data_IF_189250012619
#
_entry.id   IF_189250012619
#
_cell.length_a   1.000
_cell.length_b   1.000
_cell.length_c   1.000
_cell.angle_alpha   90.00
_cell.angle_beta   90.00
_cell.angle_gamma   90.00
#
_symmetry.space_group_name_H-M   'P 1'
#
loop_
_entity.id
_entity.type
_entity.pdbx_description
1 polymer ?
#
# COMPACT_ATOMS: atom_id res chain seq x y z
N UNK A 1 97.11 -5.53 0.91
CA UNK A 1 97.94 -4.62 1.45
C UNK A 1 96.56 -3.71 1.77
N UNK A 2 96.41 -4.34 3.00
CA UNK A 2 97.30 -2.89 4.06
C UNK A 2 96.82 -1.57 4.53
N UNK A 3 95.73 -1.79 4.63
CA UNK A 3 95.12 -0.81 6.05
C UNK A 3 95.79 0.45 6.09
N UNK A 4 95.01 1.38 6.80
CA UNK A 4 94.75 1.25 7.94
C UNK A 4 93.56 2.31 8.32
N UNK A 5 92.62 2.35 9.41
CA UNK A 5 92.03 3.45 10.30
C UNK A 5 92.93 4.06 11.17
N UNK A 6 92.77 5.50 11.72
CA UNK A 6 92.15 5.46 13.24
C UNK A 6 91.97 6.88 13.46
N UNK A 7 91.13 6.17 14.44
CA UNK A 7 90.83 7.21 15.62
C UNK A 7 89.98 8.08 15.78
N UNK A 8 89.25 8.52 16.95
CA UNK A 8 88.54 9.08 17.98
C UNK A 8 89.07 9.99 18.70
N UNK A 9 88.95 11.06 19.13
CA UNK A 9 88.85 11.25 20.96
C UNK A 9 87.65 12.45 21.22
N UNK A 10 87.18 11.74 22.41
CA UNK A 10 86.59 12.02 23.42
C UNK A 10 86.58 13.48 23.88
N UNK A 11 85.68 13.44 24.23
CA UNK A 11 84.44 14.18 26.38
C UNK A 11 85.12 15.44 26.27
N UNK A 12 84.24 16.48 27.02
CA UNK A 12 84.00 16.44 27.95
C UNK A 12 82.76 16.83 28.32
N UNK A 13 82.44 16.67 29.71
CA UNK A 13 80.77 16.67 30.33
C UNK A 13 80.89 18.63 30.62
N UNK A 14 79.71 18.92 30.66
CA UNK A 14 78.97 19.90 31.62
C UNK A 14 77.83 20.30 31.84
N UNK A 15 77.25 19.68 32.80
CA UNK A 15 75.90 19.50 33.77
C UNK A 15 74.36 20.22 33.30
N UNK A 16 73.46 19.89 33.65
CA UNK A 16 72.45 20.57 34.17
C UNK A 16 71.52 21.24 33.61
N UNK A 17 70.19 20.96 33.24
CA UNK A 17 68.96 21.92 32.98
C UNK A 17 67.73 20.56 33.19
N UNK A 18 67.01 20.78 34.01
CA UNK A 18 65.77 20.11 34.42
C UNK A 18 64.74 20.80 33.77
N UNK A 19 64.40 20.44 32.71
CA UNK A 19 63.09 20.78 32.21
C UNK A 19 61.80 19.84 32.45
N UNK A 20 60.90 20.55 33.18
CA UNK A 20 59.62 19.34 33.06
C UNK A 20 58.75 19.50 31.47
N UNK A 21 59.09 18.47 30.67
CA UNK A 21 58.05 18.21 29.53
C UNK A 21 56.31 17.79 30.63
N UNK A 22 55.90 19.10 30.91
CA UNK A 22 54.46 18.25 30.83
C UNK A 22 53.66 18.29 29.56
N UNK A 23 53.48 16.81 29.30
CA UNK A 23 52.76 16.05 28.63
C UNK A 23 51.12 16.25 28.72
N UNK A 24 50.42 17.78 27.77
CA UNK A 24 49.40 17.56 28.00
C UNK A 24 48.64 16.21 26.85
N UNK A 25 48.22 15.60 27.81
CA UNK A 25 47.00 14.46 26.98
C UNK A 25 46.28 15.29 26.61
N UNK A 26 45.75 16.24 25.40
CA UNK A 26 44.81 16.33 24.93
C UNK A 26 43.75 15.31 24.68
N UNK A 27 43.11 14.74 25.80
CA UNK A 27 41.66 13.62 25.28
C UNK A 27 40.67 14.55 24.92
N UNK A 28 41.09 14.57 23.32
CA UNK A 28 40.09 14.45 22.07
C UNK A 28 39.17 14.00 22.99
N UNK A 29 38.19 14.48 23.61
CA UNK A 29 36.71 14.04 23.52
C UNK A 29 36.16 13.89 22.61
N UNK A 30 35.85 12.93 21.85
CA UNK A 30 35.07 12.61 20.58
C UNK A 30 33.47 13.23 21.20
N UNK A 31 33.05 14.07 21.21
CA UNK A 31 31.62 14.52 21.20
C UNK A 31 31.11 14.12 19.83
N UNK A 32 30.89 12.10 19.63
CA UNK A 32 29.41 11.90 19.21
C UNK A 32 28.84 12.46 19.69
N UNK A 33 28.53 13.48 19.04
CA UNK A 33 26.48 14.18 18.67
C UNK A 33 26.07 13.04 17.99
N UNK A 34 25.51 12.18 19.22
CA UNK A 34 24.60 11.17 18.65
C UNK A 34 23.48 12.15 18.19
N UNK A 35 23.68 11.94 16.82
CA UNK A 35 22.72 12.77 15.91
C UNK A 35 21.21 11.98 16.36
N UNK A 36 20.65 12.70 16.82
CA UNK A 36 18.84 12.30 17.52
C UNK A 36 18.08 12.11 16.49
N UNK A 37 18.02 10.80 15.82
CA UNK A 37 17.40 10.42 14.92
C UNK A 37 16.28 11.44 15.37
N UNK A 38 15.70 12.52 14.18
CA UNK A 38 14.43 13.12 14.59
C UNK A 38 13.20 12.13 14.59
N UNK A 39 12.83 11.66 15.70
CA UNK A 39 11.21 11.44 15.77
C UNK A 39 10.67 10.90 15.26
N UNK A 40 9.98 10.28 14.29
CA UNK A 40 9.42 10.48 13.55
C UNK A 40 8.09 10.67 13.62
N UNK A 41 7.05 11.32 13.74
CA UNK A 41 5.61 11.90 14.38
C UNK A 41 4.72 10.79 13.13
N UNK A 42 4.13 9.80 13.61
CA UNK A 42 2.72 8.54 13.05
C UNK A 42 1.89 8.57 13.37
N UNK A 43 0.79 8.20 12.72
CA UNK A 43 -0.28 7.78 13.06
C UNK A 43 -0.53 6.46 12.63
N UNK A 44 -1.22 5.54 13.73
CA UNK A 44 -1.25 4.64 13.62
C UNK A 44 -2.67 4.25 13.63
N UNK A 45 -3.63 3.26 12.61
CA UNK A 45 -4.57 2.69 12.93
C UNK A 45 -4.81 1.50 13.45
N UNK A 46 -5.74 0.88 14.89
CA UNK A 46 -5.60 -0.01 15.07
C UNK A 46 -6.95 -0.73 14.17
N UNK A 47 -6.76 -2.16 14.37
CA UNK A 47 -8.12 -3.33 14.05
C UNK A 47 -9.30 -2.49 15.14
N UNK A 48 -9.26 -2.21 16.78
CA UNK A 48 -10.21 -1.46 17.87
C UNK A 48 -10.60 -0.45 17.22
N UNK A 49 -9.67 0.21 15.95
CA UNK A 49 -10.94 1.75 15.24
C UNK A 49 -10.00 2.64 15.87
N UNK A 50 -8.85 2.68 16.79
CA UNK A 50 -8.59 3.47 17.41
C UNK A 50 -7.92 4.22 16.87
N UNK A 51 -6.91 5.33 16.80
CA UNK A 51 -6.19 6.22 16.19
C UNK A 51 -4.90 6.42 17.34
N UNK A 52 -3.84 6.04 17.23
CA UNK A 52 -2.67 6.17 17.98
C UNK A 52 -1.40 7.32 17.34
N UNK A 53 -1.33 8.31 18.37
CA UNK A 53 -0.75 8.84 17.61
C UNK A 53 0.79 9.46 18.17
N UNK A 54 2.00 9.26 18.01
CA UNK A 54 3.00 9.21 18.50
C UNK A 54 4.53 9.29 17.91
N UNK A 55 5.66 9.10 18.07
CA UNK A 55 6.70 8.82 17.39
C UNK A 55 6.87 6.98 17.48
N UNK A 56 7.14 6.79 15.74
CA UNK A 56 7.20 5.58 16.04
C UNK A 56 8.62 5.21 16.22
N UNK A 57 8.91 4.48 17.19
CA UNK A 57 10.31 4.11 17.80
C UNK A 57 11.25 2.60 16.77
N UNK A 58 10.46 2.06 16.66
CA UNK A 58 10.64 0.54 16.55
C UNK A 58 9.52 -0.53 15.76
N UNK A 59 10.12 -0.76 14.87
CA UNK A 59 8.62 -2.18 14.43
C UNK A 59 9.86 -3.20 13.57
N UNK A 60 9.18 -4.48 13.50
CA UNK A 60 9.59 -5.75 13.59
C UNK A 60 8.45 -6.36 13.36
N UNK A 61 8.80 -7.82 13.12
CA UNK A 61 7.87 -9.01 12.05
C UNK A 61 6.53 -9.11 13.24
N UNK A 62 6.74 -8.32 14.55
CA UNK A 62 5.72 -9.08 15.37
C UNK A 62 4.91 -8.25 16.14
N UNK A 63 5.85 -6.60 16.22
CA UNK A 63 5.25 -5.38 16.76
C UNK A 63 5.48 -4.06 16.40
N UNK A 64 5.71 -3.13 16.84
CA UNK A 64 5.52 -2.01 16.45
C UNK A 64 5.13 -0.92 18.15
N UNK A 65 6.53 -0.30 18.38
CA UNK A 65 6.60 0.63 19.48
C UNK A 65 6.07 2.40 18.91
N UNK A 66 5.49 2.65 19.54
CA UNK A 66 5.49 3.82 19.58
C UNK A 66 5.76 4.55 21.36
N UNK A 67 6.38 5.94 20.77
CA UNK A 67 5.96 7.11 21.99
C UNK A 67 5.37 8.01 22.03
N UNK A 68 4.14 7.86 23.09
CA UNK A 68 3.27 9.01 23.13
C UNK A 68 3.37 10.24 24.67
N UNK A 69 4.09 11.00 24.46
CA UNK A 69 4.52 11.47 25.39
C UNK A 69 5.35 11.18 25.99
N UNK A 70 5.55 10.58 27.21
CA UNK A 70 6.52 9.90 28.20
C UNK A 70 6.15 8.65 28.10
N UNK A 71 4.96 7.94 27.54
CA UNK A 71 4.60 6.66 27.29
C UNK A 71 4.93 6.13 26.47
N UNK A 72 5.95 4.94 26.35
CA UNK A 72 5.66 3.70 25.67
C UNK A 72 5.08 2.71 25.47
N UNK A 73 4.31 2.34 24.31
CA UNK A 73 3.31 1.65 23.55
C UNK A 73 3.59 0.41 22.96
N UNK A 74 3.93 -0.44 22.97
CA UNK A 74 4.04 -1.51 22.26
C UNK A 74 2.67 -2.08 21.46
N UNK A 75 2.33 -2.63 20.16
CA UNK A 75 1.53 -3.18 19.62
C UNK A 75 1.73 -4.08 18.66
N UNK A 76 1.29 -5.19 18.60
CA UNK A 76 1.72 -6.14 17.88
C UNK A 76 0.69 -5.86 16.32
N UNK A 77 1.82 -6.04 15.15
CA UNK A 77 1.41 -5.91 13.85
C UNK A 77 0.14 -6.76 13.45
N UNK A 78 -0.37 -7.48 14.10
CA UNK A 78 -1.44 -8.04 14.02
C UNK A 78 -2.87 -7.28 14.93
N UNK A 79 -2.83 -6.15 15.11
CA UNK A 79 -3.61 -5.36 15.80
C UNK A 79 -3.46 -3.94 14.85
N UNK A 80 -2.63 -3.44 14.25
CA UNK A 80 -2.72 -2.61 13.45
C UNK A 80 -3.30 -3.12 11.95
N UNK A 81 -3.99 -1.87 11.51
CA UNK A 81 -4.46 -1.50 10.22
C UNK A 81 -3.27 -1.00 9.20
N UNK A 82 -2.76 0.18 9.86
CA UNK A 82 -1.96 0.70 9.11
C UNK A 82 -1.02 1.76 9.86
N UNK A 83 -0.30 2.37 9.27
CA UNK A 83 1.13 3.69 9.70
C UNK A 83 0.74 4.55 8.85
N UNK A 84 0.64 5.70 9.23
CA UNK A 84 0.45 6.82 8.14
C UNK A 84 1.56 8.04 8.80
N UNK A 85 2.46 8.62 7.68
CA UNK A 85 3.77 9.27 8.19
C UNK A 85 3.49 10.47 7.53
N UNK A 86 2.89 11.44 8.58
CA UNK A 86 2.53 12.89 8.23
C UNK A 86 3.80 13.69 7.85
N UNK A 87 3.24 14.81 6.44
CA UNK A 87 3.76 15.11 5.99
C UNK A 87 4.87 16.26 6.55
N UNK A 88 6.11 16.35 7.33
CA UNK A 88 6.54 17.20 7.21
C UNK A 88 7.74 17.72 6.35
N UNK A 89 7.03 18.64 6.03
CA UNK A 89 8.29 19.82 4.60
C UNK A 89 9.29 18.88 4.30
N UNK A 90 9.04 19.19 2.74
CA UNK A 90 10.30 19.31 1.41
C UNK A 90 10.43 18.03 0.84
N UNK A 91 9.88 16.80 1.14
CA UNK A 91 10.24 16.41 -0.62
C UNK A 91 9.23 16.57 -1.43
N UNK A 92 9.42 17.37 -2.48
CA UNK A 92 8.06 17.57 -3.70
C UNK A 92 7.60 16.11 -4.49
N UNK A 93 6.04 15.97 -4.34
CA UNK A 93 5.66 14.93 -5.17
C UNK A 93 6.02 15.12 -6.10
N UNK A 94 6.57 13.88 -7.25
CA UNK A 94 6.64 14.19 -8.77
C UNK A 94 5.62 14.74 -9.53
N UNK A 95 5.89 15.89 -10.03
CA UNK A 95 5.20 16.78 -10.44
C UNK A 95 4.31 16.07 -11.82
N UNK A 96 3.05 16.38 -11.77
CA UNK A 96 2.10 15.33 -12.76
C UNK A 96 2.47 15.49 -14.13
N UNK A 97 3.01 16.32 -14.72
CA UNK A 97 3.69 16.49 -15.77
C UNK A 97 5.14 16.19 -15.98
N UNK A 98 5.86 15.77 -14.90
CA UNK A 98 7.16 15.01 -14.88
C UNK A 98 7.09 14.05 -15.83
N UNK A 99 8.17 13.38 -17.15
CA UNK A 99 8.30 12.43 -17.38
C UNK A 99 8.34 11.27 -16.55
N UNK A 100 7.96 10.53 -16.79
CA UNK A 100 7.80 9.14 -16.25
C UNK A 100 7.77 7.76 -16.66
N UNK A 101 8.25 6.44 -16.45
CA UNK A 101 7.50 5.34 -16.58
C UNK A 101 7.27 4.59 -15.31
N UNK A 102 6.50 3.97 -15.72
CA UNK A 102 5.24 3.57 -14.53
C UNK A 102 5.73 1.63 -14.97
N UNK A 103 5.78 1.08 -14.11
CA UNK A 103 5.98 -0.43 -14.02
C UNK A 103 5.29 -0.87 -13.21
N UNK A 104 4.24 -1.65 -13.31
CA UNK A 104 3.22 -3.09 -12.62
C UNK A 104 4.09 -4.18 -12.94
N UNK A 105 4.57 -4.48 -11.55
CA UNK A 105 5.05 -6.33 -11.71
C UNK A 105 3.33 -7.21 -11.13
N UNK A 106 3.62 -8.29 -11.39
CA UNK A 106 2.98 -9.59 -10.92
C UNK A 106 2.70 -9.44 -9.40
N UNK A 107 3.29 -9.20 -8.56
CA UNK A 107 3.20 -9.24 -7.56
C UNK A 107 2.10 -8.40 -6.85
N UNK A 108 1.99 -7.10 -7.96
CA UNK A 108 0.89 -6.16 -7.44
C UNK A 108 2.34 -4.58 -7.01
N UNK A 109 3.60 -5.13 -7.16
CA UNK A 109 4.16 -3.66 -6.94
C UNK A 109 4.12 -2.23 -8.05
N UNK A 110 3.55 -1.48 -7.83
CA UNK A 110 3.71 -0.46 -8.62
C UNK A 110 5.07 0.68 -8.57
N UNK A 111 5.80 0.68 -9.90
CA UNK A 111 7.31 1.38 -9.37
C UNK A 111 7.12 2.74 -10.24
N UNK A 112 7.64 4.00 -10.02
CA UNK A 112 7.32 4.95 -10.72
C UNK A 112 8.80 5.59 -11.18
N UNK A 113 9.54 4.96 -12.59
CA UNK A 113 10.89 5.43 -12.63
C UNK A 113 11.15 6.74 -13.49
N UNK A 114 12.22 6.90 -13.04
CA UNK A 114 12.53 8.70 -13.67
C UNK A 114 13.45 8.54 -15.06
N UNK A 115 13.92 7.30 -14.86
CA UNK A 115 14.70 6.46 -15.99
C UNK A 115 14.32 5.11 -16.08
N UNK A 116 14.72 4.66 -17.28
CA UNK A 116 14.38 3.18 -17.73
C UNK A 116 14.94 2.85 -18.45
N UNK A 117 15.66 1.28 -19.02
CA UNK A 117 16.19 0.69 -19.97
C UNK A 117 16.09 -0.45 -19.66
N UNK A 118 15.89 -0.90 -21.19
CA UNK A 118 15.77 -2.76 -20.83
C UNK A 118 16.51 -3.39 -21.81
N UNK A 119 17.43 -3.94 -20.86
CA UNK A 119 18.49 -4.52 -21.66
C UNK A 119 18.32 -6.47 -21.17
N UNK A 120 18.87 -7.15 -22.06
CA UNK A 120 18.40 -8.46 -22.33
C UNK A 120 16.81 -8.46 -21.81
N UNK A 121 16.67 -8.96 -20.23
CA UNK A 121 15.62 -9.62 -19.98
C UNK A 121 15.03 -9.02 -18.20
N UNK A 122 15.76 -7.71 -18.30
CA UNK A 122 15.81 -7.13 -17.62
C UNK A 122 15.35 -5.40 -17.25
N UNK A 123 14.74 -5.61 -16.81
CA UNK A 123 14.26 -3.76 -16.70
C UNK A 123 15.20 -3.48 -15.63
N UNK A 124 16.72 -2.61 -16.04
CA UNK A 124 16.74 -1.54 -15.28
C UNK A 124 15.99 0.32 -14.91
N UNK A 125 15.61 -0.03 -13.86
CA UNK A 125 15.09 1.64 -13.35
C UNK A 125 15.59 2.56 -12.43
N UNK A 126 15.97 3.53 -12.46
CA UNK A 126 16.58 4.98 -11.26
C UNK A 126 14.68 5.26 -10.95
N UNK A 127 14.62 4.90 -9.86
CA UNK A 127 13.22 5.59 -9.22
C UNK A 127 13.04 7.10 -8.92
N UNK A 128 12.31 8.16 -8.34
CA UNK A 128 12.13 9.20 -7.86
C UNK A 128 12.69 9.33 -6.64
N UNK A 129 12.86 8.45 -6.12
CA UNK A 129 13.68 8.68 -4.61
C UNK A 129 15.22 8.31 -4.50
N UNK A 130 15.59 8.08 -5.89
CA UNK A 130 17.18 8.08 -6.37
C UNK A 130 17.69 6.27 -6.39
N UNK A 131 16.97 5.72 -5.62
CA UNK A 131 17.15 3.87 -5.83
C UNK A 131 17.33 3.77 -7.38
N UNK A 132 18.09 2.61 -7.66
CA UNK A 132 18.25 1.98 -8.51
C UNK A 132 17.53 0.05 -7.99
N UNK A 133 16.18 0.26 -9.39
CA UNK A 133 15.90 -1.09 -8.80
C UNK A 133 16.07 -2.11 -10.61
N UNK A 134 16.53 -3.48 -10.38
CA UNK A 134 16.63 -4.21 -11.46
C UNK A 134 15.24 -5.10 -11.11
N UNK A 135 14.29 -5.37 -12.30
CA UNK A 135 13.24 -5.57 -12.55
C UNK A 135 13.45 -6.88 -13.66
N UNK A 136 13.30 -8.19 -13.18
CA UNK A 136 13.26 -9.51 -14.38
C UNK A 136 11.71 -9.28 -15.30
N UNK A 137 12.38 -9.52 -16.59
CA UNK A 137 11.15 -9.21 -17.48
C UNK A 137 9.97 -10.07 -17.84
N UNK A 138 10.05 -11.05 -16.46
CA UNK A 138 8.85 -12.41 -16.69
C UNK A 138 8.26 -12.05 -15.26
N UNK A 139 8.76 -10.87 -14.45
CA UNK A 139 8.00 -10.37 -13.20
C UNK A 139 7.38 -9.64 -13.78
N UNK A 140 7.43 -8.77 -14.73
CA UNK A 140 6.41 -7.54 -15.37
C UNK A 140 5.29 -7.85 -15.47
N UNK A 141 4.29 -7.15 -15.30
CA UNK A 141 2.85 -7.39 -15.81
C UNK A 141 3.08 -6.29 -16.85
N UNK A 142 2.81 -5.14 -16.47
CA UNK A 142 3.06 -3.95 -17.71
C UNK A 142 4.13 -2.77 -17.53
N UNK A 143 4.18 -2.28 -18.74
CA UNK A 143 5.60 -0.53 -18.14
C UNK A 143 4.64 0.25 -19.67
N UNK A 144 4.16 1.43 -19.05
CA UNK A 144 3.90 2.09 -19.84
C UNK A 144 5.45 3.55 -19.76
N UNK A 145 5.92 4.10 -21.00
CA UNK A 145 6.97 4.90 -21.13
C UNK A 145 6.52 6.08 -20.28
N UNK A 146 5.58 7.02 -21.03
CA UNK A 146 5.01 8.15 -21.10
C UNK A 146 3.69 8.09 -20.02
N UNK A 147 3.95 7.79 -19.25
CA UNK A 147 2.81 7.92 -17.88
C UNK A 147 1.85 9.03 -17.27
N UNK A 148 2.96 9.95 -17.72
CA UNK A 148 1.91 11.48 -17.73
C UNK A 148 1.37 11.99 -19.30
N UNK A 149 1.11 11.09 -20.43
CA UNK A 149 0.45 11.03 -21.37
C UNK A 149 -0.85 10.74 -21.27
N UNK A 150 -2.01 11.12 -21.63
CA UNK A 150 -3.42 10.68 -21.74
C UNK A 150 -3.75 9.56 -22.44
N UNK A 151 -3.01 10.05 -23.07
CA UNK A 151 -3.28 8.95 -24.73
C UNK A 151 -2.40 8.16 -24.67
N UNK A 152 -1.49 7.47 -24.28
CA UNK A 152 -0.61 6.62 -23.84
C UNK A 152 -0.99 5.80 -22.85
N UNK A 153 -1.97 6.45 -21.89
CA UNK A 153 -2.42 5.79 -20.81
C UNK A 153 -4.10 4.87 -20.78
N UNK A 154 -4.65 5.28 -22.04
CA UNK A 154 -6.25 5.38 -22.76
C UNK A 154 -5.61 3.86 -23.12
N UNK A 155 -4.47 3.83 -23.91
CA UNK A 155 -4.18 2.72 -25.17
C UNK A 155 -3.73 1.30 -24.24
N UNK A 156 -2.66 1.91 -22.91
CA UNK A 156 -2.36 0.52 -22.35
C UNK A 156 -3.81 0.35 -21.38
N UNK A 157 -4.68 0.71 -21.11
CA UNK A 157 -6.20 0.53 -20.81
C UNK A 157 -6.85 0.00 -21.47
N UNK A 158 -6.97 0.14 -22.82
CA UNK A 158 -7.91 -0.78 -23.54
C UNK A 158 -7.06 -1.61 -23.66
N UNK A 159 -5.66 -1.95 -23.76
CA UNK A 159 -4.99 -3.21 -24.03
C UNK A 159 -4.76 -4.31 -23.02
N UNK A 160 -5.35 -3.59 -21.75
CA UNK A 160 -5.31 -4.45 -19.84
C UNK A 160 -6.68 -4.90 -20.29
N UNK A 161 -7.67 -4.20 -20.85
CA UNK A 161 -8.94 -4.61 -20.67
C UNK A 161 -9.15 -5.82 -21.55
N UNK A 162 -8.42 -6.21 -22.77
CA UNK A 162 -8.67 -6.73 -23.68
C UNK A 162 -7.84 -8.44 -23.21
N UNK A 163 -8.13 -9.23 -22.65
CA UNK A 163 -7.34 -10.55 -22.19
C UNK A 163 -6.64 -11.09 -23.84
N UNK A 164 -5.35 -10.67 -24.08
CA UNK A 164 -4.47 -10.94 -24.73
C UNK A 164 -3.71 -12.77 -24.83
N UNK A 165 -3.74 -13.27 -25.60
CA UNK A 165 -2.94 -14.24 -25.58
C UNK A 165 -1.80 -14.17 -25.86
N UNK A 166 -0.89 -13.48 -26.30
CA UNK A 166 0.16 -12.70 -26.76
C UNK A 166 0.22 -11.35 -25.62
N UNK A 167 2.11 -11.35 -25.89
CA UNK A 167 2.27 -9.85 -25.37
C UNK A 167 2.12 -8.76 -26.66
N UNK A 168 1.93 -7.38 -25.66
CA UNK A 168 1.23 -6.61 -26.40
C UNK A 168 2.70 -5.29 -26.07
N UNK A 169 3.16 -4.89 -27.88
CA UNK A 169 3.33 -3.78 -27.52
C UNK A 169 3.29 -2.58 -27.96
N UNK A 170 3.00 -1.23 -27.54
CA UNK A 170 2.21 0.60 -27.82
C UNK A 170 3.54 1.05 -28.22
N UNK A 171 3.34 1.48 -29.75
CA UNK A 171 4.16 1.99 -30.25
C UNK A 171 3.65 3.42 -30.65
N UNK A 172 4.85 4.76 -30.88
CA UNK A 172 4.35 5.54 -31.64
C UNK A 172 4.54 5.39 -33.11
N UNK A 173 3.85 5.90 -33.78
CA UNK A 173 3.65 5.78 -35.25
C UNK A 173 4.96 6.86 -35.83
N UNK A 174 5.52 6.64 -36.81
CA UNK A 174 6.57 6.96 -36.92
C UNK A 174 6.47 8.57 -37.91
N UNK A 175 4.63 8.87 -37.97
CA UNK A 175 4.91 10.55 -37.92
C UNK A 175 4.49 10.89 -36.68
N UNK A 176 4.86 10.54 -35.30
CA UNK A 176 4.42 10.89 -33.81
C UNK A 176 3.19 11.08 -33.60
N UNK A 177 2.12 11.02 -34.61
CA UNK A 177 -0.01 11.29 -34.25
C UNK A 177 -0.41 9.92 -33.70
N UNK A 178 0.04 8.91 -33.89
CA UNK A 178 -1.04 7.51 -33.45
C UNK A 178 -0.32 6.90 -32.50
N UNK A 179 0.12 6.07 -31.35
CA UNK A 179 0.07 4.92 -31.06
C UNK A 179 -0.33 3.58 -31.51
N UNK A 180 0.02 2.84 -31.91
CA UNK A 180 -0.23 1.64 -32.79
C UNK A 180 -0.39 0.30 -31.75
N UNK A 181 -0.84 -1.00 -32.01
CA UNK A 181 -0.95 -1.97 -30.67
C UNK A 181 -0.09 -3.15 -31.45
N UNK A 182 0.38 -3.76 -31.17
CA UNK A 182 0.98 -4.74 -31.73
C UNK A 182 1.37 -5.78 -30.63
N UNK A 183 0.64 -7.68 -31.23
CA UNK A 183 0.50 -8.37 -30.64
C UNK A 183 1.82 -9.53 -30.85
N UNK A 184 2.40 -9.98 -30.10
CA UNK A 184 3.70 -10.89 -30.64
C UNK A 184 4.05 -11.67 -29.28
N UNK A 185 5.66 -11.81 -29.46
CA UNK A 185 6.50 -12.10 -28.09
C UNK A 185 7.51 -11.10 -27.92
N UNK A 186 7.71 -10.89 -26.59
CA UNK A 186 8.72 -9.71 -26.41
C UNK A 186 9.80 -10.41 -25.68
N UNK A 187 11.19 -10.67 -26.35
CA UNK A 187 12.26 -11.43 -26.48
C UNK A 187 13.32 -10.74 -25.29
N UNK A 188 13.25 -9.11 -25.47
CA UNK A 188 13.90 -8.49 -24.20
C UNK A 188 14.53 -7.42 -24.90
N UNK A 189 15.44 -6.70 -24.42
CA UNK A 189 16.41 -5.91 -25.32
C UNK A 189 17.39 -5.83 -25.60
N UNK A 190 18.02 -5.22 -26.49
CA UNK A 190 19.60 -5.41 -26.54
C UNK A 190 20.62 -5.19 -25.53
N UNK A 191 22.00 -5.20 -25.94
CA UNK A 191 23.10 -5.39 -24.55
C UNK A 191 22.93 -3.80 -23.79
N UNK A 192 22.90 -2.66 -25.16
CA UNK A 192 22.73 -1.31 -25.03
C UNK A 192 21.57 -1.03 -23.99
N UNK A 193 20.30 -1.57 -24.64
CA UNK A 193 18.92 -0.87 -23.85
C UNK A 193 18.49 0.11 -25.13
N UNK A 194 19.41 -0.24 -26.38
CA UNK A 194 18.83 0.84 -27.56
C UNK A 194 17.26 0.18 -28.57
N UNK A 195 17.07 -1.37 -28.23
CA UNK A 195 16.18 -1.56 -28.81
C UNK A 195 15.24 -2.86 -28.23
N UNK A 196 14.21 -2.83 -28.44
CA UNK A 196 13.66 -4.01 -27.90
C UNK A 196 13.23 -4.93 -29.01
N UNK A 197 13.59 -6.24 -28.93
CA UNK A 197 13.31 -6.88 -30.21
C UNK A 197 11.85 -8.06 -29.96
N UNK A 198 11.29 -7.93 -30.23
CA UNK A 198 9.99 -8.20 -30.99
C UNK A 198 9.84 -9.49 -31.82
N UNK A 199 9.30 -10.81 -31.51
CA UNK A 199 8.91 -11.52 -32.40
C UNK A 199 7.14 -11.27 -32.79
N UNK A 200 7.36 -10.43 -34.21
CA UNK A 200 5.54 -10.98 -34.81
C UNK A 200 5.84 -12.26 -35.80
N UNK A 201 4.97 -12.82 -35.21
CA UNK A 201 4.48 -14.05 -36.42
C UNK A 201 6.44 -14.88 -36.06
N UNK A 202 6.53 -15.11 -37.26
CA UNK A 202 7.65 -16.12 -37.12
C UNK A 202 8.78 -14.95 -37.16
N UNK A 203 8.96 -13.69 -37.47
CA UNK A 203 10.19 -12.58 -37.84
C UNK A 203 10.50 -12.48 -36.38
N UNK A 204 11.90 -11.87 -35.72
CA UNK A 204 12.03 -10.98 -35.12
C UNK A 204 12.66 -9.56 -35.42
N UNK A 205 11.90 -8.53 -35.12
CA UNK A 205 11.75 -7.50 -35.48
C UNK A 205 12.09 -6.15 -34.58
N UNK A 206 13.27 -5.98 -34.63
CA UNK A 206 13.94 -5.11 -33.41
C UNK A 206 13.44 -3.44 -33.32
N UNK A 207 12.79 -3.32 -32.63
CA UNK A 207 11.99 -1.91 -32.24
C UNK A 207 12.80 -0.86 -31.79
N UNK A 208 13.26 0.37 -32.15
CA UNK A 208 13.83 1.11 -31.52
C UNK A 208 13.08 1.75 -29.97
N UNK A 209 13.91 1.72 -28.91
CA UNK A 209 12.94 1.98 -27.47
C UNK A 209 12.83 3.30 -27.62
N UNK A 210 13.03 4.41 -28.60
CA UNK A 210 12.71 5.84 -28.50
C UNK A 210 11.20 6.05 -28.61
N UNK A 211 10.40 4.68 -29.46
CA UNK A 211 9.23 4.33 -30.54
C UNK A 211 8.34 3.95 -28.96
N UNK A 212 8.87 2.78 -28.19
CA UNK A 212 8.32 2.37 -27.31
C UNK A 212 7.18 3.46 -26.12
N UNK A 213 6.11 3.15 -25.96
CA UNK A 213 5.10 3.79 -25.07
C UNK A 213 4.52 2.95 -24.44
N UNK A 214 4.53 1.34 -24.78
CA UNK A 214 4.13 0.69 -23.49
C UNK A 214 3.98 -0.92 -24.20
N UNK A 215 4.09 -1.77 -23.02
CA UNK A 215 4.88 -3.34 -22.68
C UNK A 215 3.24 -3.87 -22.03
N UNK A 216 2.63 -4.20 -22.38
CA UNK A 216 1.49 -5.53 -21.70
C UNK A 216 2.06 -7.06 -21.86
N UNK A 217 2.50 -7.91 -20.80
CA UNK A 217 3.50 -9.14 -20.77
C UNK A 217 1.77 -9.78 -20.44
N UNK A 218 1.71 -10.98 -22.17
CA UNK A 218 0.60 -12.29 -21.75
C UNK A 218 0.36 -12.47 -20.60
N UNK A 219 -0.18 -12.66 -19.70
CA UNK A 219 -0.68 -12.99 -18.08
C UNK A 219 -0.22 -14.09 -18.00
N UNK A 220 1.10 -14.63 -17.34
CA UNK A 220 1.39 -15.77 -16.40
C UNK A 220 1.06 -15.92 -15.46
N UNK A 221 0.04 -16.42 -14.38
CA UNK A 221 -0.62 -16.91 -13.27
C UNK A 221 0.22 -16.04 -12.55
N UNK A 222 -0.55 -15.17 -11.78
CA UNK A 222 0.27 -14.69 -10.73
C UNK A 222 0.55 -15.16 -9.51
N UNK A 223 1.93 -15.19 -9.56
CA UNK A 223 2.22 -16.43 -8.55
C UNK A 223 2.70 -15.25 -7.14
N UNK A 224 1.44 -15.44 -6.53
CA UNK A 224 1.69 -14.53 -5.24
C UNK A 224 0.80 -14.26 -4.56
N UNK A 225 0.75 -14.53 -3.47
CA UNK A 225 -0.71 -14.36 -2.46
C UNK A 225 -0.78 -12.92 -2.17
N UNK A 226 -2.18 -12.55 -1.90
CA UNK A 226 -2.44 -11.06 -1.78
C UNK A 226 -1.87 -10.23 -0.30
N UNK A 227 -1.21 -11.40 0.60
CA UNK A 227 -0.88 -11.14 1.44
C UNK A 227 0.49 -10.63 1.83
N UNK A 228 0.51 -9.36 1.13
CA UNK A 228 1.20 -8.63 2.20
C UNK A 228 1.21 -7.63 2.34
N UNK A 229 2.51 -6.65 2.93
CA UNK A 229 2.38 -5.55 3.48
C UNK A 229 2.51 -4.71 2.50
N UNK A 230 1.46 -3.37 2.51
CA UNK A 230 1.48 -2.42 1.23
C UNK A 230 2.11 -1.08 2.11
N UNK A 231 3.40 -1.02 1.15
CA UNK A 231 4.05 0.19 1.64
C UNK A 231 4.42 1.35 0.21
N UNK A 232 3.71 2.41 0.47
CA UNK A 232 3.86 3.39 -0.51
C UNK A 232 4.38 4.75 0.09
N UNK A 233 5.36 4.76 -0.46
CA UNK A 233 6.34 6.52 -0.78
C UNK A 233 6.25 7.56 -1.15
N UNK A 234 6.46 8.74 -0.93
CA UNK A 234 5.88 9.66 -1.23
C UNK A 234 6.26 10.31 -3.13
N UNK A 235 6.90 9.27 -3.30
CA UNK A 235 7.08 9.70 -5.21
C UNK A 235 6.04 8.63 -5.38
N UNK A 236 4.86 8.19 -4.97
CA UNK A 236 3.88 7.22 -5.96
C UNK A 236 4.48 5.57 -6.07
N UNK A 237 5.40 5.28 -5.38
CA UNK A 237 5.82 3.87 -5.54
C UNK A 237 4.65 3.17 -4.64
N UNK A 238 4.42 1.74 -4.95
CA UNK A 238 3.24 1.11 -3.94
C UNK A 238 4.28 -0.39 -4.08
N UNK A 239 4.60 -0.57 -2.76
CA UNK A 239 5.28 -2.22 -2.53
C UNK A 239 4.64 -2.99 -2.33
N UNK A 240 4.47 -4.16 -2.20
CA UNK A 240 3.78 -5.04 -2.29
C UNK A 240 5.02 -5.86 -1.28
N UNK A 241 5.31 -6.13 -0.42
CA UNK A 241 6.56 -6.08 0.96
C UNK A 241 5.78 -7.68 1.36
N UNK A 242 6.57 -9.10 0.86
CA UNK A 242 6.77 -9.77 1.90
C UNK A 242 7.12 -9.89 3.19
N UNK A 243 7.90 -9.50 3.32
CA UNK A 243 9.17 -8.98 4.84
C UNK A 243 9.39 -7.69 4.67
N UNK A 244 9.19 -6.98 5.85
CA UNK A 244 9.55 -5.41 6.02
C UNK A 244 10.54 -5.54 7.61
N UNK A 245 11.72 -5.15 7.47
CA UNK A 245 12.22 -5.09 8.65
C UNK A 245 12.63 -2.76 8.72
N UNK A 246 13.00 -2.59 9.88
CA UNK A 246 12.96 -1.66 10.46
C UNK A 246 14.30 -1.34 11.31
N UNK A 247 15.22 -0.36 10.83
CA UNK A 247 16.48 -0.10 11.34
C UNK A 247 16.59 1.49 11.10
N UNK A 248 16.87 1.83 12.23
CA UNK A 248 18.14 3.48 12.35
C UNK A 248 17.23 4.44 11.30
N UNK A 249 16.04 4.35 11.58
CA UNK A 249 14.80 5.48 10.77
C UNK A 249 14.82 4.81 9.10
N UNK A 250 14.82 3.59 9.13
CA UNK A 250 14.85 3.00 7.90
C UNK A 250 13.85 2.18 7.40
N UNK A 251 13.18 1.87 6.58
CA UNK A 251 12.40 0.45 6.51
C UNK A 251 13.06 0.02 5.50
N UNK A 252 13.39 -1.26 5.48
CA UNK A 252 13.86 -2.37 4.51
C UNK A 252 12.93 -3.19 4.27
N UNK A 253 12.41 -3.32 3.07
CA UNK A 253 11.63 -4.01 2.40
C UNK A 253 11.97 -5.00 1.56
N UNK A 254 11.18 -6.19 1.20
CA UNK A 254 11.60 -7.42 0.27
C UNK A 254 10.15 -7.91 0.09
N UNK A 255 9.73 -7.70 -1.61
CA UNK A 255 8.37 -8.40 -1.74
C UNK A 255 8.56 -9.83 -2.41
N UNK A 256 7.52 -10.65 -2.73
CA UNK A 256 7.07 -11.40 -2.81
C UNK A 256 7.91 -12.32 -3.85
N UNK A 257 8.49 -11.07 -5.12
CA UNK A 257 9.42 -11.42 -6.20
C UNK A 257 10.85 -10.81 -5.91
N UNK A 258 11.05 -10.68 -4.75
CA UNK A 258 12.50 -10.61 -4.07
C UNK A 258 13.21 -9.25 -4.66
N UNK A 259 12.37 -8.34 -5.07
CA UNK A 259 13.10 -6.66 -4.83
C UNK A 259 12.85 -6.24 -3.87
N UNK A 260 14.51 -5.38 -3.17
CA UNK A 260 14.27 -5.09 -2.36
C UNK A 260 14.45 -3.62 -2.60
N UNK A 261 14.07 -2.98 -1.32
CA UNK A 261 14.64 -1.48 -1.20
C UNK A 261 14.25 -0.95 0.01
N UNK A 262 14.94 0.19 0.11
CA UNK A 262 15.57 0.98 1.64
C UNK A 262 14.72 2.36 1.71
N UNK A 263 13.45 2.43 2.18
CA UNK A 263 13.02 3.58 1.98
C UNK A 263 13.20 4.67 3.47
N UNK A 264 13.60 5.56 3.04
CA UNK A 264 13.71 6.31 4.70
C UNK A 264 12.42 6.88 5.11
N UNK A 265 12.49 7.18 6.82
CA UNK A 265 11.47 7.39 7.00
C UNK A 265 10.34 8.85 6.33
N UNK A 266 11.18 9.88 6.36
CA UNK A 266 10.70 11.29 5.11
C UNK A 266 10.74 10.85 4.06
N UNK A 267 10.80 9.62 3.91
CA UNK A 267 10.08 9.03 2.08
C UNK A 267 8.89 8.29 2.40
N UNK A 268 8.54 7.97 3.69
CA UNK A 268 7.81 6.72 3.68
C UNK A 268 5.76 7.91 3.45
N UNK A 269 5.05 7.55 2.94
CA UNK A 269 3.89 7.89 3.29
C UNK A 269 2.70 7.24 3.80
N UNK A 270 2.84 5.65 3.78
CA UNK A 270 2.00 5.20 4.53
C UNK A 270 2.58 3.70 4.61
N UNK A 271 2.20 2.66 5.77
CA UNK A 271 2.32 1.60 5.70
C UNK A 271 1.19 0.48 6.32
N UNK A 272 0.79 -0.22 5.00
CA UNK A 272 -1.11 -1.30 5.31
C UNK A 272 -0.45 -2.48 5.61
N UNK A 273 -0.99 -3.01 6.76
CA UNK A 273 -0.66 -4.09 7.33
C UNK A 273 -2.29 -5.06 6.82
N UNK A 274 -3.58 -4.26 6.64
CA UNK A 274 -4.53 -4.84 6.57
C UNK A 274 -4.88 -5.64 4.95
N UNK A 275 -3.82 -5.79 4.14
CA UNK A 275 -3.47 -6.58 2.96
C UNK A 275 -3.88 -8.28 3.20
N UNK A 276 -4.69 -8.87 2.83
CA UNK A 276 -4.84 -10.58 3.16
C UNK A 276 -5.34 -10.88 4.30
N UNK A 277 -6.03 -10.00 5.21
CA UNK A 277 -6.14 -9.58 6.79
C UNK A 277 -7.43 -9.28 6.93
N UNK A 278 -7.71 -8.35 6.22
CA UNK A 278 -9.00 -7.60 6.34
C UNK A 278 -9.70 -7.37 4.88
N UNK A 279 -10.71 -7.24 4.66
CA UNK A 279 -11.66 -7.43 3.57
C UNK A 279 -13.01 -6.63 4.01
N UNK A 280 -13.19 -5.37 3.49
CA UNK A 280 -14.96 -4.49 3.87
C UNK A 280 -15.58 -5.39 3.11
N UNK A 281 -17.08 -5.75 3.66
CA UNK A 281 -17.78 -5.66 2.40
C UNK A 281 -18.52 -5.48 1.22
N UNK A 282 -18.36 -3.98 1.68
CA UNK A 282 -18.29 -2.76 0.26
C UNK A 282 -17.50 -3.39 -1.08
N UNK A 283 -16.34 -4.07 -0.40
CA UNK A 283 -15.45 -4.65 -1.55
C UNK A 283 -15.86 -5.34 -1.60
N UNK A 284 -16.80 -6.81 -1.65
CA UNK A 284 -17.36 -7.71 -1.65
C UNK A 284 -18.41 -7.33 -2.86
N UNK A 285 -18.70 -8.66 -3.69
CA UNK A 285 -19.73 -8.89 -4.39
C UNK A 285 -20.60 -9.80 -3.21
N UNK A 286 -22.00 -9.47 -2.93
CA UNK A 286 -23.14 -10.19 -2.15
C UNK A 286 -23.51 -11.52 -2.86
N UNK A 287 -23.87 -12.55 -2.63
CA UNK A 287 -23.99 -13.65 -2.81
C UNK A 287 -25.10 -13.91 -3.57
N UNK A 288 -25.95 -13.12 -2.67
CA UNK A 288 -27.85 -12.91 -3.25
C UNK A 288 -28.11 -11.50 -2.61
N UNK A 289 -28.87 -10.54 -3.11
CA UNK A 289 -29.47 -9.46 -2.73
C UNK A 289 -31.02 -9.74 -3.25
N UNK A 290 -31.84 -9.40 -1.93
CA UNK A 290 -32.85 -9.22 -1.98
C UNK A 290 -33.42 -7.95 -1.05
N UNK A 291 -34.23 -7.55 -2.20
CA UNK A 291 -34.86 -6.07 -1.44
C UNK A 291 -36.16 -6.33 -2.13
N UNK A 292 -37.22 -5.96 -1.16
CA UNK A 292 -38.47 -6.22 -1.19
C UNK A 292 -39.23 -4.75 -0.64
N UNK A 293 -39.21 -3.92 -0.89
CA UNK A 293 -40.10 -2.25 -0.42
C UNK A 293 -41.55 -3.04 -0.14
N UNK A 294 -41.80 -1.98 1.11
CA UNK A 294 -43.22 -2.44 1.41
C UNK A 294 -44.42 -1.91 0.11
N UNK A 295 -43.85 -0.55 -0.63
CA UNK A 295 -44.50 0.43 -1.39
C UNK A 295 -43.82 -0.16 -2.34
N UNK A 296 -43.94 0.43 -3.69
CA UNK A 296 -43.56 0.62 -4.79
C UNK A 296 -42.14 0.86 -5.11
N UNK A 297 -41.09 1.72 -4.22
CA UNK A 297 -40.00 2.42 -4.67
C UNK A 297 -39.33 1.35 -4.01
N UNK A 298 -38.01 0.87 -4.46
CA UNK A 298 -37.13 -0.09 -4.54
C UNK A 298 -35.79 0.82 -4.12
N UNK A 299 -35.59 1.23 -3.02
CA UNK A 299 -33.94 1.43 -2.07
C UNK A 299 -32.98 0.32 -2.18
N UNK A 300 -32.26 1.16 -3.41
CA UNK A 300 -30.98 0.00 -3.84
C UNK A 300 -29.98 0.12 -2.66
N UNK A 301 -29.19 -0.63 -1.92
CA UNK A 301 -28.46 -0.90 -1.42
C UNK A 301 -27.42 -0.06 -1.81
N UNK A 302 -26.47 0.85 -0.64
CA UNK A 302 -25.08 1.39 -1.17
C UNK A 302 -24.18 1.34 -0.87
N UNK A 303 -22.96 1.15 -1.40
CA UNK A 303 -21.44 0.54 -0.60
C UNK A 303 -20.84 1.95 -0.80
N UNK A 304 -20.58 2.10 0.41
CA UNK A 304 -19.79 3.12 1.03
C UNK A 304 -20.08 4.60 0.77
N UNK A 305 -21.89 4.72 0.31
CA UNK A 305 -22.52 5.69 0.45
C UNK A 305 -23.38 5.66 1.70
N UNK A 306 -24.23 6.85 1.71
CA UNK A 306 -25.59 6.85 2.43
C UNK A 306 -26.87 6.49 1.09
N UNK A 307 -27.82 6.09 1.50
CA UNK A 307 -28.88 6.03 0.43
C UNK A 307 -28.91 7.18 -0.50
N UNK A 308 -28.58 8.46 -0.46
CA UNK A 308 -28.69 9.34 -1.00
C UNK A 308 -27.46 10.25 -1.71
N UNK A 309 -26.66 9.24 -2.00
CA UNK A 309 -25.31 9.31 -2.32
C UNK A 309 -24.50 9.78 -1.93
N UNK A 310 -24.49 11.01 -0.36
CA UNK A 310 -23.57 11.16 0.34
C UNK A 310 -22.95 10.39 0.90
N UNK A 311 -21.73 10.71 2.40
CA UNK A 311 -21.38 10.20 3.03
C UNK A 311 -21.94 9.39 3.96
N UNK A 312 -21.63 8.29 4.34
CA UNK A 312 -22.28 7.27 5.58
C UNK A 312 -21.54 8.30 6.95
N UNK A 313 -22.98 8.95 7.66
CA UNK A 313 -22.62 8.92 8.83
C UNK A 313 -23.59 8.83 10.02
N UNK A 314 -23.28 8.12 11.08
CA UNK A 314 -23.77 7.55 12.26
C UNK A 314 -23.05 8.64 13.32
N UNK A 315 -23.62 9.20 14.38
CA UNK A 315 -23.57 10.07 15.49
C UNK A 315 -23.02 10.98 15.14
N UNK A 316 -22.70 11.44 14.18
CA UNK A 316 -22.39 12.74 13.99
C UNK A 316 -20.75 12.34 13.65
N UNK A 317 -20.31 11.27 13.52
CA UNK A 317 -18.78 11.04 12.86
C UNK A 317 -19.65 10.25 11.35
N UNK A 318 -18.41 10.31 10.39
CA UNK A 318 -18.40 10.29 9.17
C UNK A 318 -17.25 8.93 8.36
N UNK A 319 -17.83 7.77 8.01
CA UNK A 319 -17.51 6.96 7.77
C UNK A 319 -16.91 6.72 6.12
N UNK A 320 -15.92 6.33 5.70
CA UNK A 320 -15.86 6.15 4.38
C UNK A 320 -16.10 4.91 3.82
N UNK A 321 -16.48 3.42 4.96
CA UNK A 321 -16.65 2.42 4.15
C UNK A 321 -17.92 2.36 4.77
N UNK A 322 -18.62 1.06 4.01
CA UNK A 322 -19.59 0.14 4.82
C UNK A 322 -20.81 0.30 3.87
N UNK A 323 -21.66 -0.45 4.54
CA UNK A 323 -22.91 -0.78 3.65
C UNK A 323 -24.12 -0.30 4.08
N UNK A 324 -25.42 0.87 3.52
CA UNK A 324 -26.54 1.45 3.55
C UNK A 324 -27.26 0.69 3.02
N UNK A 325 -28.70 0.34 3.54
CA UNK A 325 -29.28 -0.39 3.47
C UNK A 325 -31.15 -0.17 3.69
N UNK A 326 -31.93 -0.22 3.43
CA UNK A 326 -33.46 0.18 3.75
C UNK A 326 -34.31 -1.45 4.21
N UNK A 327 -35.01 -0.64 4.66
CA UNK A 327 -35.90 -2.35 4.82
C UNK A 327 -37.09 -2.75 3.25
N UNK A 328 -36.86 -4.05 3.58
CA UNK A 328 -36.42 -5.11 3.72
C UNK A 328 -35.43 -5.35 2.67
N UNK A 329 -34.19 -5.26 3.26
CA UNK A 329 -33.22 -5.94 2.53
C UNK A 329 -33.12 -6.94 3.34
N UNK A 330 -31.89 -8.15 2.45
CA UNK A 330 -31.14 -9.35 2.80
C UNK A 330 -30.15 -9.38 1.92
N UNK A 331 -28.81 -8.90 2.40
CA UNK A 331 -27.99 -9.25 1.70
C UNK A 331 -26.60 -10.53 2.62
N UNK A 332 -26.20 -11.38 1.28
CA UNK A 332 -25.61 -12.71 1.85
C UNK A 332 -24.16 -12.65 1.12
N UNK A 333 -23.43 -12.94 1.83
CA UNK A 333 -21.72 -13.04 1.66
C UNK A 333 -21.06 -14.20 1.75
N UNK A 334 -20.50 -14.61 1.10
CA UNK A 334 -19.42 -15.73 1.29
C UNK A 334 -18.45 -15.14 2.54
N UNK A 335 -18.36 -16.19 3.36
CA UNK A 335 -17.48 -15.49 4.76
C UNK A 335 -15.99 -16.54 5.15
N UNK A 336 -16.22 -17.80 4.21
CA UNK A 336 -15.58 -19.24 4.33
C UNK A 336 -13.82 -18.55 4.83
N UNK A 337 -13.37 -19.00 5.74
CA UNK A 337 -12.05 -18.75 6.20
C UNK A 337 -11.60 -17.29 7.01
N UNK A 338 -12.58 -16.56 7.33
CA UNK A 338 -13.12 -15.54 8.39
C UNK A 338 -13.08 -15.95 9.69
N UNK A 339 -12.64 -15.48 10.63
CA UNK A 339 -12.76 -15.37 12.42
C UNK A 339 -13.90 -14.41 12.98
N UNK A 340 -13.66 -13.15 12.44
CA UNK A 340 -14.11 -12.53 12.68
C UNK A 340 -15.51 -11.60 11.86
N UNK A 341 -16.65 -10.72 12.36
CA UNK A 341 -17.25 -10.03 11.44
C UNK A 341 -16.89 -8.51 12.00
N UNK A 342 -17.27 -7.06 11.70
CA UNK A 342 -17.29 -6.32 12.42
C UNK A 342 -18.15 -5.03 12.04
N UNK A 343 -18.83 -4.16 12.31
CA UNK A 343 -18.94 -2.88 11.59
C UNK A 343 -19.99 -1.95 13.05
N UNK A 344 -20.05 -0.98 12.49
CA UNK A 344 -20.95 0.06 13.88
C UNK A 344 -22.28 0.02 13.09
N UNK A 345 -22.91 -0.12 13.49
CA UNK A 345 -24.51 -0.49 13.57
C UNK A 345 -25.29 0.55 13.66
N UNK A 346 -26.12 1.57 12.89
CA UNK A 346 -26.70 2.76 13.73
C UNK A 346 -28.32 2.90 12.16
N UNK A 347 -28.86 3.92 13.08
CA UNK A 347 -29.92 4.78 11.87
C UNK A 347 -28.61 6.27 11.10
N UNK A 348 -28.76 6.15 10.18
CA UNK A 348 -28.29 7.17 9.35
C UNK A 348 -28.69 8.68 9.62
N UNK A 349 -27.39 9.47 9.89
CA UNK A 349 -28.31 10.91 10.72
C UNK A 349 -28.39 11.94 9.95
N UNK A 350 -28.65 11.33 8.40
CA UNK A 350 -29.79 12.10 7.38
C UNK A 350 -31.09 11.65 7.65
N UNK A 351 -31.96 10.75 8.09
CA UNK A 351 -32.56 10.44 8.61
C UNK A 351 -33.54 11.41 9.83
N UNK A 352 -34.86 12.35 9.12
CA UNK A 352 -34.96 13.60 10.17
C UNK A 352 -36.49 13.01 10.65
N UNK A 353 -36.58 12.05 10.00
CA UNK A 353 -38.36 10.97 10.80
C UNK A 353 -38.11 10.39 11.83
N UNK A 354 -39.05 10.23 12.57
CA UNK A 354 -39.21 8.55 13.78
C UNK A 354 -39.14 7.62 12.75
N UNK A 355 -37.83 6.58 12.91
CA UNK A 355 -38.16 5.45 11.87
C UNK A 355 -37.87 4.42 13.00
N UNK A 356 -38.25 3.06 12.52
CA UNK A 356 -37.00 2.01 13.01
C UNK A 356 -37.07 0.63 12.79
N UNK A 357 -35.65 0.53 12.21
CA UNK A 357 -36.13 -1.05 11.47
C UNK A 357 -35.36 -2.26 12.49
N UNK A 358 -35.65 -3.51 12.73
CA UNK A 358 -35.18 -4.48 13.28
C UNK A 358 -34.20 -5.42 11.98
N UNK A 359 -33.08 -5.14 12.84
CA UNK A 359 -31.36 -5.58 12.42
C UNK A 359 -31.44 -6.83 12.89
N UNK A 360 -31.46 -8.21 11.95
CA UNK A 360 -30.51 -9.44 12.73
C UNK A 360 -29.56 -9.84 11.39
N UNK A 361 -28.84 -10.13 11.94
CA UNK A 361 -27.52 -11.24 11.39
C UNK A 361 -27.42 -12.40 11.50
N UNK A 362 -27.14 -13.06 10.70
CA UNK A 362 -26.80 -15.18 10.34
C UNK A 362 -26.15 -15.41 10.00
N UNK A 363 -25.11 -16.39 10.90
CA UNK A 363 -24.40 -17.04 10.22
C UNK A 363 -24.83 -19.00 9.77
N UNK A 364 -24.79 -19.08 8.26
CA UNK A 364 -25.32 -20.41 8.12
C UNK A 364 -26.82 -20.61 8.29
N UNK A 365 -27.87 -19.52 8.43
CA UNK A 365 -28.89 -19.21 9.24
C UNK A 365 -29.12 -19.45 10.66
N UNK A 366 -28.23 -19.30 11.17
CA UNK A 366 -28.21 -19.36 12.59
C UNK A 366 -28.35 -17.53 13.15
N UNK A 367 -28.86 -17.56 13.98
CA UNK A 367 -29.27 -15.75 13.92
C UNK A 367 -27.56 -15.55 15.06
N UNK A 368 -26.95 -14.72 15.20
CA UNK A 368 -25.94 -14.55 15.36
C UNK A 368 -25.56 -12.74 16.43
N UNK A 369 -26.74 -11.97 15.99
CA UNK A 369 -26.81 -11.11 16.59
C UNK A 369 -28.60 -10.12 15.69
N UNK A 370 -29.09 -9.92 17.02
CA UNK A 370 -30.23 -8.97 16.50
C UNK A 370 -30.18 -7.91 17.44
N UNK A 371 -31.40 -6.73 16.77
CA UNK A 371 -31.32 -5.64 17.60
C UNK A 371 -32.25 -5.27 16.89
N UNK A 372 -32.98 -4.09 17.42
CA UNK A 372 -34.02 -2.79 16.75
C UNK A 372 -33.10 -1.63 16.89
N UNK A 373 -33.15 -1.12 15.41
CA UNK A 373 -32.86 0.63 15.64
C UNK A 373 -33.13 1.36 15.19
N UNK A 374 -33.26 2.68 16.27
CA UNK A 374 -33.91 3.65 16.27
C UNK A 374 -33.28 5.02 15.61
N UNK A 375 -34.29 6.24 15.14
CA UNK A 375 -33.84 7.21 15.10
C UNK A 375 -32.76 7.96 16.27
N UNK A 376 -32.05 8.34 16.45
CA UNK A 376 -31.38 9.08 17.48
C UNK A 376 -30.53 8.04 18.94
N UNK A 377 -30.67 6.90 18.42
CA UNK A 377 -30.35 5.73 18.82
C UNK A 377 -28.87 5.79 18.91
N UNK A 378 -27.91 6.12 19.71
CA UNK A 378 -26.12 5.46 19.81
C UNK A 378 -25.70 4.45 18.58
N UNK A 379 -25.20 4.80 17.84
CA UNK A 379 -24.47 3.58 17.14
C UNK A 379 -23.73 2.33 17.84
N UNK A 380 -24.11 1.77 17.25
CA UNK A 380 -23.34 0.08 18.39
C UNK A 380 -22.52 -0.27 17.47
N UNK A 381 -21.50 -0.85 18.43
CA UNK A 381 -20.36 -1.62 17.74
C UNK A 381 -20.82 -2.62 17.76
N UNK A 382 -20.48 -3.73 16.70
CA UNK A 382 -20.95 -5.56 16.38
C UNK A 382 -19.82 -5.69 16.39
N UNK A 383 -19.55 -6.77 16.77
CA UNK A 383 -18.67 -8.13 16.82
C UNK A 383 -18.70 -9.27 17.25
N UNK A 384 -18.89 -9.97 15.72
CA UNK A 384 -19.44 -12.05 15.91
C UNK A 384 -18.47 -12.64 15.08
N UNK A 385 -18.27 -13.97 16.08
CA UNK A 385 -17.40 -14.87 15.66
C UNK A 385 -17.86 -15.51 14.69
N UNK A 386 -17.12 -15.36 13.71
CA UNK A 386 -17.24 -16.32 12.36
C UNK A 386 -16.50 -17.54 11.96
N UNK A 387 -15.87 -18.26 13.12
CA UNK A 387 -15.17 -19.38 13.09
C UNK A 387 -16.35 -20.52 12.16
N UNK A 388 -15.96 -21.23 11.63
CA UNK A 388 -16.71 -22.14 11.08
C UNK A 388 -18.13 -22.05 10.03
N UNK A 389 -18.17 -20.40 9.49
CA UNK A 389 -19.13 -19.86 9.31
C UNK A 389 -18.57 -19.81 7.80
N UNK A 390 -19.95 -20.23 6.88
CA UNK A 390 -19.61 -20.19 5.54
C UNK A 390 -19.89 -18.69 4.85
N UNK A 391 -21.54 -18.48 5.19
CA UNK A 391 -22.60 -17.53 4.89
C UNK A 391 -22.49 -16.52 5.70
N UNK A 392 -22.48 -15.61 5.52
CA UNK A 392 -23.24 -14.30 6.70
C UNK A 392 -23.64 -13.45 5.75
N UNK A 393 -25.47 -13.22 6.43
CA UNK A 393 -26.64 -12.78 6.17
C UNK A 393 -26.61 -11.64 6.92
N UNK A 394 -27.08 -10.02 6.13
CA UNK A 394 -27.23 -8.70 6.90
C UNK A 394 -29.19 -9.00 6.38
N UNK A 395 -29.53 -9.03 7.29
CA UNK A 395 -31.15 -8.82 7.10
C UNK A 395 -31.64 -7.41 7.82
N UNK A 396 -32.52 -6.69 7.22
CA UNK A 396 -33.05 -5.25 7.94
C UNK A 396 -34.15 -5.80 7.66
N UNK A 397 -34.92 -5.61 8.17
CA UNK A 397 -36.53 -5.69 8.52
C UNK A 397 -37.34 -4.75 8.82
N UNK A 398 -38.68 -4.74 8.75
CA UNK A 398 -39.10 -3.59 9.13
C UNK A 398 -39.59 -3.15 10.37
N UNK A 399 -39.39 -2.42 11.21
CA UNK A 399 -40.15 -1.66 12.42
C UNK A 399 -41.68 -1.65 13.13
N UNK A 400 -42.24 -1.26 13.84
CA UNK A 400 -43.89 -1.33 13.91
C UNK A 400 -44.27 0.15 12.88
N UNK A 401 -43.42 0.87 12.51
CA UNK A 401 -44.04 2.23 11.52
C UNK A 401 -43.93 1.97 10.33
N UNK A 402 -43.54 0.58 10.04
CA UNK A 402 -43.56 0.14 8.44
C UNK A 402 -42.30 0.38 7.72
N UNK A 403 -41.91 0.82 6.95
CA UNK A 403 -40.54 1.22 6.34
C UNK A 403 -40.18 2.55 6.26
N UNK A 404 -40.47 3.66 6.99
CA UNK A 404 -40.57 4.97 6.82
C UNK A 404 -39.44 5.59 7.83
N UNK A 405 -38.18 5.49 6.74
CA UNK A 405 -36.66 6.01 7.01
C UNK A 405 -36.23 5.24 7.33
N UNK A 406 -36.06 3.76 7.38
CA UNK A 406 -35.44 2.98 7.49
C UNK A 406 -34.07 2.71 6.92
N UNK A 407 -33.39 3.90 6.72
CA UNK A 407 -31.88 4.07 6.47
C UNK A 407 -30.94 3.49 7.17
N UNK A 408 -30.96 2.40 7.10
CA UNK A 408 -29.72 1.64 8.03
C UNK A 408 -28.56 1.52 7.70
N UNK A 409 -27.42 2.11 8.48
CA UNK A 409 -26.01 1.46 7.69
C UNK A 409 -25.28 0.81 8.90
N UNK A 410 -24.32 -0.40 8.22
CA UNK A 410 -22.96 -0.98 8.71
C UNK A 410 -21.83 0.11 8.32
N UNK A 411 -21.82 0.49 9.22
CA UNK A 411 -20.40 1.57 8.54
C UNK A 411 -19.57 0.68 9.34
N UNK A 412 -18.07 0.33 8.38
CA UNK A 412 -16.85 -0.12 8.69
C UNK A 412 -17.38 -1.62 8.86
N UNK A 413 -17.91 -1.96 7.72
CA UNK A 413 -18.44 -3.45 7.88
C UNK A 413 -17.12 -4.33 7.40
N UNK A 414 -16.56 -5.31 7.73
CA UNK A 414 -15.67 -5.46 7.82
C UNK A 414 -15.36 -6.78 8.38
N UNK A 415 -14.39 -8.02 7.18
CA UNK A 415 -14.14 -9.33 7.57
C UNK A 415 -12.85 -9.49 7.71
N UNK A 416 -12.61 -9.98 9.51
CA UNK A 416 -11.08 -10.86 10.01
C UNK A 416 -10.83 -11.77 9.81
N UNK A 417 -9.49 -12.03 9.34
CA UNK A 417 -8.71 -13.34 8.99
C UNK A 417 -8.10 -14.09 10.80
#
# INVERSE_FOLDING_TARGET
MMKPSPRLPLVPFALAGWLAVAVSLLVHACNSSAQTASAVQVEARLLSGETLRGQLVSVNEKEAVFQTGKDRITKALSELLGITFPTSGSKTPVAADAPRTELRLLDGTTLLAQKFSLKQKQVECQLFNGQAVSVPLNRLHWLLVTAQEEKAREELQQALAKKHAQDVVLLLSRDGQAINTFLGVVLGGDEQGARLNFRLEDDVVPIDMARLRGLVLAQRERTGSSDGVRVQDRFGNTWLAAEITWEANRLRLRTGDGLTAELAFDQLASVDFSQGRLVYLSDLEPLRVEEKPLLADVWRFRRDRNLSGGPISLGQKVYSKGITVHSRTVLEYEVAGYREFRCVLGMEDSVNVSAQAVVRIEGDGRELFHATIRTGDKPREVRLNLENVERLRLVVDYGDDLDLGDHVAFAEARLLK
#
